data_IF_561851345209
#
_entry.id   IF_561851345209
#
_cell.length_a   1.000
_cell.length_b   1.000
_cell.length_c   1.000
_cell.angle_alpha   90.00
_cell.angle_beta   90.00
_cell.angle_gamma   90.00
#
_symmetry.space_group_name_H-M   'P 1'
#
loop_
_entity.id
_entity.type
_entity.pdbx_description
1 polymer ?
#
# COMPACT_ATOMS: atom_id res chain seq x y z
N UNK A 1 -23.58 9.09 -18.91
CA UNK A 1 -23.63 9.65 -17.78
C UNK A 1 -25.40 9.94 -17.38
N UNK A 2 -26.05 9.10 -18.30
CA UNK A 2 -27.59 9.08 -17.64
C UNK A 2 -27.68 8.04 -16.55
N UNK A 3 -27.32 6.95 -15.94
CA UNK A 3 -27.27 6.42 -15.18
C UNK A 3 -26.13 5.68 -14.20
N UNK A 4 -25.18 6.36 -14.16
CA UNK A 4 -24.61 6.23 -13.31
C UNK A 4 -24.26 5.49 -12.03
N UNK A 5 -25.89 5.16 -11.32
CA UNK A 5 -26.34 4.72 -10.16
C UNK A 5 -25.87 3.39 -10.28
N UNK A 6 -26.18 2.77 -11.74
CA UNK A 6 -26.55 1.71 -12.29
C UNK A 6 -24.82 0.85 -12.57
N UNK A 7 -23.99 1.54 -12.35
CA UNK A 7 -22.68 1.28 -12.61
C UNK A 7 -22.44 -0.50 -11.78
N UNK A 8 -21.88 -1.40 -12.06
CA UNK A 8 -21.68 -2.47 -11.46
C UNK A 8 -22.71 -3.39 -11.23
N UNK A 9 -24.07 -2.47 -11.07
CA UNK A 9 -25.63 -3.09 -10.67
C UNK A 9 -26.36 -3.51 -11.71
N UNK A 10 -26.52 -3.66 -12.42
CA UNK A 10 -26.83 -4.02 -14.03
C UNK A 10 -25.83 -5.29 -14.25
N UNK A 11 -24.65 -5.44 -13.94
CA UNK A 11 -23.87 -6.81 -14.21
C UNK A 11 -24.15 -7.72 -13.17
N UNK A 12 -23.82 -6.85 -12.28
CA UNK A 12 -24.97 -8.10 -10.89
C UNK A 12 -26.07 -8.66 -11.26
N UNK A 13 -26.85 -8.02 -11.63
CA UNK A 13 -28.52 -8.54 -12.18
C UNK A 13 -28.79 -9.65 -13.20
N UNK A 14 -27.38 -9.09 -14.23
CA UNK A 14 -27.73 -9.97 -15.47
C UNK A 14 -26.83 -11.17 -15.27
N UNK A 15 -26.06 -11.14 -14.49
CA UNK A 15 -24.90 -12.55 -13.95
C UNK A 15 -26.02 -13.34 -12.82
N UNK A 16 -26.60 -12.77 -12.59
CA UNK A 16 -27.53 -13.37 -11.10
C UNK A 16 -28.70 -14.18 -11.77
N UNK A 17 -29.08 -13.18 -12.83
CA UNK A 17 -30.52 -14.31 -13.89
C UNK A 17 -30.17 -15.27 -14.71
N UNK A 18 -28.54 -15.15 -15.10
CA UNK A 18 -27.99 -15.81 -16.21
C UNK A 18 -27.43 -16.78 -14.94
N UNK A 19 -27.61 -17.31 -13.73
CA UNK A 19 -27.09 -18.45 -12.90
C UNK A 19 -25.84 -18.60 -12.56
N UNK A 20 -25.05 -17.22 -12.84
CA UNK A 20 -23.71 -17.35 -12.38
C UNK A 20 -23.26 -17.35 -10.50
N UNK A 21 -22.49 -18.17 -10.05
CA UNK A 21 -22.23 -17.94 -8.66
C UNK A 21 -22.09 -16.61 -7.97
N UNK A 22 -22.54 -16.97 -6.60
CA UNK A 22 -22.73 -15.97 -6.06
C UNK A 22 -21.64 -15.13 -5.46
N UNK A 23 -20.42 -15.54 -5.41
CA UNK A 23 -19.10 -14.76 -5.67
C UNK A 23 -19.07 -14.09 -6.89
N UNK A 24 -19.08 -14.40 -8.34
CA UNK A 24 -19.06 -13.49 -9.47
C UNK A 24 -20.06 -12.26 -9.33
N UNK A 25 -20.71 -12.74 -9.41
CA UNK A 25 -22.44 -11.39 -9.41
C UNK A 25 -22.38 -10.18 -8.37
N UNK A 26 -22.00 -10.60 -7.08
CA UNK A 26 -21.51 -10.10 -6.15
C UNK A 26 -20.13 -9.30 -6.44
N UNK A 27 -19.03 -9.52 -7.10
CA UNK A 27 -17.74 -8.97 -7.33
C UNK A 27 -18.26 -8.34 -8.63
N UNK A 28 -18.94 -8.29 -8.94
CA UNK A 28 -19.45 -7.17 -10.38
C UNK A 28 -20.24 -6.02 -9.78
N UNK A 29 -21.19 -6.54 -8.56
CA UNK A 29 -21.34 -5.34 -7.94
C UNK A 29 -20.17 -4.64 -7.62
N UNK A 30 -19.88 -5.08 -6.74
CA UNK A 30 -18.25 -4.54 -5.37
C UNK A 30 -17.05 -4.20 -6.29
N UNK A 31 -16.97 -4.64 -7.59
CA UNK A 31 -16.01 -3.89 -8.11
C UNK A 31 -15.23 -2.74 -8.36
N UNK A 32 -16.06 -1.68 -8.46
CA UNK A 32 -15.92 -0.35 -7.76
C UNK A 32 -15.47 0.69 -6.60
N UNK A 33 -15.86 -0.44 -5.31
CA UNK A 33 -15.52 -0.12 -3.80
C UNK A 33 -13.99 0.00 -3.79
N UNK A 34 -13.77 0.67 -2.71
CA UNK A 34 -14.54 2.06 -2.26
C UNK A 34 -14.86 2.96 -3.27
N UNK A 35 -15.61 3.70 -3.36
CA UNK A 35 -15.96 4.70 -4.53
C UNK A 35 -16.05 6.22 -3.79
N UNK A 36 -15.91 5.90 -2.23
CA UNK A 36 -15.42 7.64 -1.52
C UNK A 36 -14.68 6.73 -0.54
N UNK A 37 -14.72 8.22 0.12
CA UNK A 37 -13.79 8.31 1.94
C UNK A 37 -14.01 6.96 2.32
N UNK A 38 -15.91 7.32 2.74
CA UNK A 38 -16.97 6.40 3.88
C UNK A 38 -17.44 5.36 3.32
N UNK A 39 -17.28 5.42 1.88
CA UNK A 39 -17.52 4.21 1.11
C UNK A 39 -17.37 3.03 1.79
N UNK A 40 -18.29 1.67 1.98
CA UNK A 40 -18.20 0.23 1.85
C UNK A 40 -17.20 -0.20 0.89
N UNK A 41 -16.14 -1.44 1.87
CA UNK A 41 -15.52 -2.24 1.20
C UNK A 41 -15.99 -3.51 0.43
N UNK A 42 -15.10 -4.07 -0.56
CA UNK A 42 -15.95 -5.13 -1.08
C UNK A 42 -16.30 -6.14 0.40
N UNK A 43 -16.99 -6.66 0.40
CA UNK A 43 -16.84 -7.80 1.61
C UNK A 43 -16.79 -8.83 1.69
N UNK A 44 -15.98 -9.41 0.73
CA UNK A 44 -15.27 -10.66 1.03
C UNK A 44 -13.48 -10.32 -0.42
N UNK A 45 -12.63 -11.38 0.33
CA UNK A 45 -11.26 -11.66 -0.30
C UNK A 45 -11.36 -11.25 -2.16
N UNK A 46 -12.38 -12.50 -2.67
CA UNK A 46 -12.61 -12.63 -4.04
C UNK A 46 -12.96 -10.87 -4.87
N UNK A 47 -14.53 -10.70 -4.04
CA UNK A 47 -15.05 -9.16 -4.73
C UNK A 47 -13.52 -8.14 -4.45
N UNK A 48 -12.49 -8.30 -3.71
CA UNK A 48 -11.41 -7.41 -3.15
C UNK A 48 -10.45 -7.16 -4.41
N UNK A 49 -10.33 -8.67 -4.99
CA UNK A 49 -9.14 -8.96 -5.97
C UNK A 49 -9.63 -8.48 -6.97
N UNK A 50 -11.16 -8.45 -7.70
CA UNK A 50 -11.95 -7.46 -8.51
C UNK A 50 -11.32 -6.03 -8.08
N UNK A 51 -11.82 -5.70 -7.36
CA UNK A 51 -11.79 -4.46 -6.91
C UNK A 51 -10.47 -3.75 -6.72
N UNK A 52 -9.38 -4.49 -6.59
CA UNK A 52 -8.04 -3.82 -6.26
C UNK A 52 -7.33 -3.95 -8.14
N UNK A 53 -7.66 -5.11 -8.77
CA UNK A 53 -7.45 -5.49 -10.57
C UNK A 53 -7.81 -3.76 -11.36
N UNK A 54 -9.16 -3.50 -10.63
CA UNK A 54 -10.04 -2.57 -11.28
C UNK A 54 -9.18 -1.21 -11.31
N UNK A 55 -9.01 -0.75 -9.97
CA UNK A 55 -7.85 -0.11 -9.29
C UNK A 55 -6.86 0.13 -10.28
N UNK A 56 -5.94 -0.63 -9.96
CA UNK A 56 -5.02 -0.87 -10.22
C UNK A 56 -4.39 -0.56 -11.80
N UNK A 57 -5.42 -1.50 -12.55
CA UNK A 57 -5.68 -0.94 -14.13
C UNK A 57 -5.71 0.27 -14.00
N UNK A 58 -6.75 1.18 -13.75
CA UNK A 58 -7.26 2.40 -14.21
C UNK A 58 -5.93 3.79 -13.74
N UNK A 59 -5.20 2.88 -12.37
CA UNK A 59 -4.13 3.98 -12.08
C UNK A 59 -3.25 3.68 -13.12
N UNK A 60 -2.59 2.75 -13.44
CA UNK A 60 -0.96 2.46 -14.82
C UNK A 60 -1.38 2.43 -15.84
N UNK A 61 -3.06 2.29 -16.56
CA UNK A 61 -3.33 3.22 -17.94
C UNK A 61 -3.65 4.63 -17.69
N UNK A 62 -3.69 5.30 -16.76
CA UNK A 62 -4.22 6.69 -16.78
C UNK A 62 -2.27 7.50 -16.53
N UNK A 63 -1.63 7.13 -15.78
CA UNK A 63 -0.53 7.27 -15.64
C UNK A 63 0.42 7.15 -16.86
N UNK A 64 0.22 5.99 -17.86
CA UNK A 64 0.67 5.91 -18.91
C UNK A 64 0.26 7.05 -19.77
N UNK A 65 -0.69 6.85 -19.75
CA UNK A 65 -0.92 8.02 -20.49
C UNK A 65 -0.94 9.65 -20.15
N UNK A 66 -0.56 10.22 -19.11
CA UNK A 66 0.31 11.25 -18.31
C UNK A 66 -0.79 11.91 -17.64
N UNK A 67 -2.64 11.18 -17.43
CA UNK A 67 -2.88 12.01 -16.34
C UNK A 67 -3.19 11.89 -15.41
N UNK A 68 -1.70 12.01 -14.92
CA UNK A 68 -1.55 12.56 -13.59
C UNK A 68 -1.97 13.36 -12.62
N UNK A 69 -2.88 13.33 -11.36
CA UNK A 69 -3.22 14.51 -11.14
C UNK A 69 -2.37 15.69 -10.68
N UNK A 70 -2.46 16.51 -10.94
CA UNK A 70 -1.83 17.69 -9.99
C UNK A 70 -2.35 18.79 -9.08
N UNK A 71 -1.97 19.28 -8.00
CA UNK A 71 -2.72 19.96 -7.49
C UNK A 71 -4.02 19.31 -6.81
N UNK A 72 -4.49 20.26 -6.94
CA UNK A 72 -5.88 20.07 -6.39
C UNK A 72 -6.97 19.38 -7.90
N UNK A 73 -6.35 18.80 -8.47
CA UNK A 73 -7.11 18.38 -9.93
C UNK A 73 -6.35 17.32 -9.66
N UNK A 74 -7.99 16.35 -9.91
CA UNK A 74 -7.89 14.71 -9.94
C UNK A 74 -9.71 14.33 -10.52
N UNK A 75 -9.46 14.68 -12.05
CA UNK A 75 -10.47 14.80 -12.47
C UNK A 75 -11.09 13.08 -13.03
N UNK A 76 -10.08 12.14 -12.82
CA UNK A 76 -10.53 10.48 -12.66
C UNK A 76 -10.47 9.74 -11.39
N UNK A 77 -10.24 10.68 -10.04
CA UNK A 77 -10.18 10.09 -8.98
C UNK A 77 -9.21 9.55 -8.54
N UNK A 78 -8.08 9.22 -9.51
CA UNK A 78 -6.96 8.36 -8.72
C UNK A 78 -6.51 8.46 -7.63
N UNK A 79 -6.81 9.66 -6.67
CA UNK A 79 -6.21 9.23 -4.75
C UNK A 79 -6.80 8.68 -4.45
N UNK A 80 -8.47 8.71 -4.80
CA UNK A 80 -9.83 7.62 -4.24
C UNK A 80 -8.79 6.29 -4.61
N UNK A 81 -8.98 6.26 -5.89
CA UNK A 81 -8.66 4.85 -6.42
C UNK A 81 -7.28 4.22 -5.67
N UNK A 82 -6.15 4.92 -5.50
CA UNK A 82 -5.25 4.43 -4.36
C UNK A 82 -5.35 4.41 -3.15
N UNK A 83 -5.93 5.51 -2.61
CA UNK A 83 -6.62 5.40 -1.26
C UNK A 83 -7.15 4.20 -1.14
N UNK A 84 -8.01 3.68 -1.99
CA UNK A 84 -9.14 2.49 -2.13
C UNK A 84 -8.14 1.10 -2.17
N UNK A 85 -7.49 1.00 -2.36
CA UNK A 85 -6.07 -0.43 -2.75
C UNK A 85 -5.86 -0.27 -1.23
N UNK A 86 -5.27 0.54 -0.71
CA UNK A 86 -4.95 0.71 0.63
C UNK A 86 -5.94 0.27 1.82
N UNK A 87 -6.79 0.48 1.39
CA UNK A 87 -7.89 0.34 2.75
C UNK A 87 -8.64 -1.31 2.66
N UNK A 88 -8.23 -1.48 0.89
CA UNK A 88 -8.58 -2.89 1.17
C UNK A 88 -7.68 -3.72 1.41
N UNK A 89 -6.28 -3.27 0.92
CA UNK A 89 -5.59 -4.51 1.65
C UNK A 89 -5.25 -4.38 3.12
N UNK A 90 -5.43 -3.12 3.75
CA UNK A 90 -5.69 -3.54 5.40
C UNK A 90 -6.74 -4.07 6.14
N UNK A 91 -8.69 -3.82 5.16
CA UNK A 91 -9.04 -4.55 5.82
C UNK A 91 -9.50 -5.94 5.71
N UNK A 92 -8.96 -6.40 4.54
CA UNK A 92 -8.77 -7.73 4.21
C UNK A 92 -7.18 -8.72 4.32
N UNK A 93 -6.57 -7.81 5.63
CA UNK A 93 -4.99 -8.13 5.60
C UNK A 93 -4.21 -9.04 4.04
N UNK A 94 -4.45 -8.37 3.41
CA UNK A 94 -3.65 -8.40 1.64
C UNK A 94 -2.60 -8.40 1.60
N UNK A 95 -1.78 -9.20 1.65
CA UNK A 95 0.04 -9.05 1.00
C UNK A 95 -0.16 -8.46 -0.41
N UNK A 96 -0.32 -7.02 -0.20
CA UNK A 96 0.09 -5.94 -1.76
C UNK A 96 1.49 -5.73 -1.68
N UNK A 97 1.98 -6.32 -2.48
CA UNK A 97 3.87 -5.85 -2.82
C UNK A 97 3.34 -4.74 -3.91
N UNK A 98 3.21 -3.47 -3.55
CA UNK A 98 3.08 -2.48 -4.70
C UNK A 98 4.15 -2.71 -5.99
N UNK A 99 5.71 -2.56 -5.60
CA UNK A 99 6.64 -2.47 -6.35
C UNK A 99 6.89 -3.82 -7.20
N UNK A 100 6.08 -4.93 -6.48
CA UNK A 100 6.57 -5.98 -7.31
C UNK A 100 5.13 -5.86 -8.72
N UNK A 101 3.91 -6.01 -8.04
CA UNK A 101 3.01 -5.71 -8.93
C UNK A 101 3.13 -4.74 -10.06
N UNK A 102 3.45 -3.68 -9.95
CA UNK A 102 3.60 -2.29 -10.92
C UNK A 102 5.32 -3.08 -11.83
N UNK A 103 5.98 -3.24 -11.08
CA UNK A 103 6.88 -4.44 -12.27
C UNK A 103 6.36 -5.53 -12.98
N UNK A 104 5.54 -6.29 -12.63
CA UNK A 104 4.76 -7.50 -13.16
C UNK A 104 4.24 -7.10 -14.50
N UNK A 105 3.05 -5.72 -13.90
CA UNK A 105 2.44 -5.34 -14.81
C UNK A 105 2.63 -4.62 -15.93
N UNK A 106 3.77 -3.42 -15.81
CA UNK A 106 4.37 -2.35 -16.31
C UNK A 106 4.63 -2.52 -17.74
N UNK A 107 4.66 -4.13 -18.34
CA UNK A 107 5.18 -4.33 -20.18
C UNK A 107 3.48 -3.99 -20.75
N UNK A 108 2.39 -4.28 -19.89
CA UNK A 108 1.10 -3.65 -20.65
C UNK A 108 0.87 -2.43 -20.79
N UNK A 109 1.83 -1.38 -20.43
CA UNK A 109 1.19 0.05 -20.29
C UNK A 109 2.79 0.55 -21.19
N UNK A 110 2.21 1.37 -22.06
CA UNK A 110 3.47 2.09 -22.43
C UNK A 110 3.89 3.26 -21.81
N UNK A 111 4.64 3.53 -21.66
CA UNK A 111 5.06 5.07 -21.23
C UNK A 111 5.07 5.47 -19.73
N UNK A 112 4.64 4.32 -18.85
CA UNK A 112 4.67 3.93 -17.18
C UNK A 112 5.67 4.44 -16.98
N UNK A 113 5.83 5.64 -16.00
CA UNK A 113 7.04 6.12 -15.02
C UNK A 113 6.65 5.49 -13.64
N UNK A 114 7.11 4.18 -13.45
CA UNK A 114 6.80 3.40 -12.07
C UNK A 114 7.29 3.92 -10.83
N UNK A 115 8.16 5.12 -11.10
CA UNK A 115 9.01 5.76 -9.46
C UNK A 115 7.88 6.87 -9.76
N UNK A 116 7.43 7.79 -10.02
CA UNK A 116 6.11 8.28 -9.98
C UNK A 116 4.92 7.80 -9.60
N UNK A 117 4.48 6.99 -9.94
CA UNK A 117 3.88 5.93 -9.62
C UNK A 117 3.71 5.54 -7.83
N UNK A 118 4.94 5.24 -7.67
CA UNK A 118 5.27 4.45 -6.28
C UNK A 118 5.06 5.75 -5.41
N UNK A 119 5.86 6.59 -6.00
CA UNK A 119 5.89 8.06 -5.12
C UNK A 119 4.51 8.38 -5.30
N UNK A 120 3.65 8.53 -5.54
CA UNK A 120 2.01 8.59 -5.42
C UNK A 120 1.53 7.62 -4.53
N UNK A 121 1.81 6.70 -4.39
CA UNK A 121 0.84 5.73 -3.49
C UNK A 121 1.65 5.85 -2.35
N UNK A 122 2.97 6.45 -1.70
CA UNK A 122 3.52 6.82 -0.64
C UNK A 122 2.82 7.80 -0.23
N UNK A 123 2.90 9.19 -1.13
CA UNK A 123 1.59 10.45 -0.77
C UNK A 123 0.39 9.76 -0.29
N UNK A 124 0.15 9.14 -0.48
CA UNK A 124 -1.10 8.84 0.06
C UNK A 124 -1.47 7.71 1.50
N UNK A 125 -0.17 6.64 1.39
CA UNK A 125 0.29 5.88 2.59
C UNK A 125 0.32 7.58 3.74
N UNK A 126 0.80 8.46 3.78
CA UNK A 126 0.73 9.78 4.24
C UNK A 126 -0.40 10.09 4.87
N UNK A 127 -1.31 10.46 3.75
CA UNK A 127 -2.74 10.73 4.21
C UNK A 127 -3.59 9.77 4.88
N UNK A 128 -3.50 8.37 5.02
CA UNK A 128 -4.19 7.74 5.24
C UNK A 128 -3.61 7.14 6.49
N UNK A 129 -2.38 6.83 6.68
CA UNK A 129 -2.15 6.71 8.12
C UNK A 129 -2.03 8.01 9.07
N UNK A 130 -2.52 8.00 10.13
CA UNK A 130 -2.85 9.10 11.23
C UNK A 130 -1.62 8.70 11.85
N UNK A 131 -0.57 8.88 11.66
CA UNK A 131 0.67 8.71 12.42
C UNK A 131 1.85 9.80 12.18
N UNK A 132 2.57 9.75 13.24
CA UNK A 132 3.62 10.58 13.13
C UNK A 132 4.57 10.44 11.70
N UNK A 133 4.91 11.38 11.10
CA UNK A 133 5.38 11.39 9.83
C UNK A 133 6.59 11.01 9.43
N UNK A 134 7.27 10.81 10.74
CA UNK A 134 8.45 10.21 10.55
C UNK A 134 8.98 9.14 10.71
N UNK A 135 7.89 8.03 11.49
CA UNK A 135 7.42 6.74 11.61
C UNK A 135 6.99 6.19 10.32
N UNK A 136 6.40 6.94 9.24
CA UNK A 136 6.02 6.21 8.16
C UNK A 136 7.65 6.39 7.09
N UNK A 137 8.03 7.55 6.97
CA UNK A 137 9.42 7.75 6.38
C UNK A 137 10.36 6.90 6.95
N UNK A 138 10.40 6.45 8.23
CA UNK A 138 11.65 5.41 8.13
C UNK A 138 11.32 4.15 8.26
N UNK A 139 9.81 3.63 8.15
CA UNK A 139 9.27 2.08 7.59
C UNK A 139 9.37 2.27 5.95
N UNK A 140 9.07 3.30 4.90
CA UNK A 140 9.22 3.55 3.86
C UNK A 140 10.98 3.30 3.70
N UNK A 141 11.80 4.26 4.31
CA UNK A 141 12.93 4.19 4.03
C UNK A 141 13.71 2.61 4.43
N UNK A 142 12.71 1.91 4.89
CA UNK A 142 13.42 0.13 5.16
C UNK A 142 13.36 -0.65 3.47
N UNK A 143 12.64 0.17 2.74
CA UNK A 143 12.87 -0.13 1.52
C UNK A 143 11.21 -1.49 1.46
N UNK A 144 10.51 -1.15 2.61
CA UNK A 144 9.14 -2.14 2.45
C UNK A 144 8.12 -1.99 1.36
N UNK A 145 7.17 -1.95 0.83
CA UNK A 145 6.65 -1.69 -0.47
C UNK A 145 5.44 -2.61 0.02
N UNK A 146 4.98 -3.41 0.48
CA UNK A 146 3.74 -4.15 1.10
C UNK A 146 3.42 -3.31 1.74
N UNK A 147 1.96 -3.07 1.32
CA UNK A 147 1.01 -2.32 1.97
C UNK A 147 0.69 -2.74 3.50
N UNK A 148 0.04 -4.18 3.69
CA UNK A 148 0.15 -4.32 4.85
C UNK A 148 0.83 -4.77 5.84
N UNK A 149 2.57 -4.99 5.38
CA UNK A 149 3.50 -4.64 6.26
C UNK A 149 4.22 -3.46 6.56
N UNK A 150 3.92 -2.48 5.78
CA UNK A 150 4.23 -1.28 5.89
C UNK A 150 2.95 -0.65 7.36
N UNK A 151 1.82 -1.25 7.44
CA UNK A 151 0.72 -1.08 8.22
C UNK A 151 1.61 -1.73 9.09
N UNK A 152 1.43 -2.68 9.15
CA UNK A 152 2.19 -3.80 10.50
C UNK A 152 3.41 -2.97 11.22
N UNK A 153 4.71 -2.95 10.40
CA UNK A 153 5.58 -2.12 11.06
C UNK A 153 5.43 -0.72 11.75
N UNK A 154 4.17 0.26 10.87
CA UNK A 154 3.51 1.27 11.66
C UNK A 154 3.24 1.41 12.94
N UNK A 155 2.36 0.16 13.56
CA UNK A 155 2.05 -0.05 14.81
C UNK A 155 2.77 -0.79 15.97
N UNK A 156 4.00 -1.35 15.32
CA UNK A 156 5.08 -1.74 16.23
C UNK A 156 5.80 -0.72 16.77
N UNK A 157 6.15 0.00 15.70
CA UNK A 157 7.31 1.33 15.68
C UNK A 157 6.05 2.43 16.52
N UNK A 158 5.34 2.73 16.63
CA UNK A 158 4.77 3.81 16.69
C UNK A 158 4.70 3.94 18.43
N UNK A 159 4.27 2.96 19.07
CA UNK A 159 4.58 2.71 20.76
C UNK A 159 6.10 2.86 21.27
N UNK A 160 6.50 2.67 20.70
CA UNK A 160 8.33 2.79 21.21
C UNK A 160 8.41 4.06 20.68
N UNK A 161 8.41 4.91 19.38
CA UNK A 161 8.29 6.13 19.37
C UNK A 161 7.70 6.93 20.44
N UNK A 162 6.76 6.66 21.26
CA UNK A 162 5.96 7.60 21.99
C UNK A 162 6.31 7.01 23.21
N UNK A 163 7.45 6.04 24.06
CA UNK A 163 7.96 5.84 24.33
C UNK A 163 8.88 6.88 25.37
N UNK A 164 9.02 6.96 26.82
CA UNK A 164 9.93 7.68 27.19
C UNK A 164 11.54 7.21 27.17
N UNK A 165 11.79 6.23 26.56
CA UNK A 165 13.14 5.77 26.99
C UNK A 165 13.24 6.06 25.28
N UNK A 166 12.68 6.11 24.20
CA UNK A 166 13.24 5.98 22.76
C UNK A 166 14.29 6.89 22.81
N UNK A 167 14.45 8.26 23.27
CA UNK A 167 16.01 8.72 23.49
C UNK A 167 16.93 7.83 23.34
N UNK A 168 16.73 7.40 24.59
CA UNK A 168 18.27 5.97 24.98
C UNK A 168 17.98 5.04 23.91
N UNK A 169 16.90 4.40 23.33
CA UNK A 169 17.19 3.53 22.80
C UNK A 169 17.99 4.19 20.95
N UNK A 170 17.48 5.32 20.83
CA UNK A 170 18.22 6.09 19.24
C UNK A 170 19.61 6.70 19.55
N UNK A 171 19.79 6.89 20.51
CA UNK A 171 21.57 7.09 21.29
C UNK A 171 22.10 5.41 21.25
N UNK A 172 21.53 4.45 21.96
CA UNK A 172 22.35 3.21 21.87
C UNK A 172 22.48 2.93 20.49
N UNK A 173 21.56 2.85 19.12
CA UNK A 173 21.72 2.54 18.06
C UNK A 173 22.69 3.11 17.17
N UNK A 174 22.55 4.64 17.31
CA UNK A 174 23.78 5.45 16.52
C UNK A 174 24.87 5.10 17.29
N UNK A 175 25.43 5.03 18.72
CA UNK A 175 26.78 4.96 19.02
C UNK A 175 27.01 3.19 18.48
N UNK A 176 26.58 2.36 18.69
CA UNK A 176 26.50 1.14 17.61
C UNK A 176 26.89 1.47 16.21
N UNK A 177 25.86 1.97 15.61
CA UNK A 177 26.15 2.56 14.08
C UNK A 177 27.71 2.61 13.69
N UNK A 178 28.00 3.75 14.39
CA UNK A 178 29.04 4.66 14.27
C UNK A 178 30.06 3.75 14.83
N UNK A 179 30.37 2.71 15.86
CA UNK A 179 31.17 1.51 15.90
C UNK A 179 31.42 0.96 15.05
N UNK A 180 30.20 0.27 14.33
CA UNK A 180 30.34 -0.56 13.28
C UNK A 180 30.73 -0.16 11.49
N UNK A 181 30.81 0.80 11.67
CA UNK A 181 30.80 2.18 10.61
C UNK A 181 31.59 1.52 9.44
N UNK A 182 32.89 1.43 10.44
CA UNK A 182 34.32 0.90 9.77
C UNK A 182 34.63 -0.40 9.64
N UNK A 183 33.49 -1.50 10.16
CA UNK A 183 33.46 -3.13 10.56
C UNK A 183 32.97 -3.45 8.73
N UNK A 184 34.07 -4.58 8.58
CA UNK A 184 33.80 -5.40 7.32
C UNK A 184 32.55 -6.12 7.67
N UNK A 185 31.42 -5.56 7.88
CA UNK A 185 30.04 -7.23 7.97
C UNK A 185 30.09 -8.34 7.11
N UNK A 186 30.88 -8.51 5.87
CA UNK A 186 31.27 -9.78 5.71
C UNK A 186 32.31 -10.83 6.25
N UNK A 187 32.61 -10.45 7.22
CA UNK A 187 33.29 -11.52 7.97
C UNK A 187 32.50 -11.93 9.03
N UNK A 188 32.46 -13.14 9.13
CA UNK A 188 31.66 -13.63 10.33
C UNK A 188 32.50 -13.37 11.71
N UNK A 189 31.90 -12.52 12.52
CA UNK A 189 32.84 -12.00 13.56
C UNK A 189 32.29 -13.20 14.54
N UNK A 190 33.38 -14.32 15.19
CA UNK A 190 32.93 -14.93 16.03
C UNK A 190 33.12 -14.11 18.07
N UNK A 191 32.36 -13.93 18.97
CA UNK A 191 32.25 -13.28 20.14
C UNK A 191 32.97 -13.96 20.78
N UNK A 192 34.34 -13.41 21.12
CA UNK A 192 35.14 -13.86 22.19
C UNK A 192 34.34 -13.51 23.64
N UNK A 193 33.84 -14.58 24.27
CA UNK A 193 33.11 -14.65 25.36
C UNK A 193 34.17 -14.51 26.77
N UNK A 194 35.25 -14.17 26.37
CA UNK A 194 36.38 -14.47 27.57
C UNK A 194 36.66 -12.87 27.84
N UNK A 195 35.93 -11.90 27.13
CA UNK A 195 35.70 -10.33 26.93
C UNK A 195 34.98 -9.65 27.26
N UNK A 196 34.03 -10.48 27.89
CA UNK A 196 32.44 -9.94 28.65
C UNK A 196 32.41 -10.18 30.11
N UNK A 197 33.44 -11.18 30.65
CA UNK A 197 33.35 -11.30 32.34
C UNK A 197 34.62 -10.21 32.84
N UNK A 198 34.57 -9.08 32.50
CA UNK A 198 34.62 -7.68 33.63
C UNK A 198 34.20 -6.25 33.43
#
# INVERSE_FOLDING_TARGET
YEFTELQGLMGYYYAKLTGEDELVYTALKEQYLPDGEDSELPSNVFSSIVALSNKLDNLMGLFSAGKIPTGSKDPFALRRAAAGIVKIAMEHKLSIDLSKIIDELSHHYKNLDKKVLIEFFNERLFKIFEVNPTVLKAVLASGETDIYKISQKICALNPIVQSDNFKDYVATFKRVANIIKDVDVSKKLTIDEDLLEN
#
